data_IF_655689235689
#
_entry.id   IF_655689235689
#
_cell.length_a   1.000
_cell.length_b   1.000
_cell.length_c   1.000
_cell.angle_alpha   90.00
_cell.angle_beta   90.00
_cell.angle_gamma   90.00
#
_symmetry.space_group_name_H-M   'P 1'
#
loop_
_entity.id
_entity.type
_entity.pdbx_description
1 polymer ?
#
# COMPACT_ATOMS: atom_id res chain seq x y z
N UNK A 1 7.75 50.72 -1.75
CA UNK A 1 8.93 51.28 -1.26
C UNK A 1 9.67 49.69 -1.86
N UNK A 2 11.43 49.84 -2.02
CA UNK A 2 11.71 48.94 -2.49
C UNK A 2 12.58 48.37 -0.91
N UNK A 3 12.18 47.33 -0.79
CA UNK A 3 12.68 46.44 0.04
C UNK A 3 14.45 46.44 0.40
N UNK A 4 14.78 46.82 1.48
CA UNK A 4 16.53 46.80 1.51
C UNK A 4 17.16 45.81 1.53
N UNK A 5 18.27 45.77 0.88
CA UNK A 5 18.83 44.67 0.14
C UNK A 5 18.72 43.35 1.13
N UNK A 6 19.18 43.62 2.45
CA UNK A 6 19.27 42.42 3.32
C UNK A 6 17.75 41.54 3.56
N UNK A 7 16.69 42.27 3.33
CA UNK A 7 15.51 42.16 3.81
C UNK A 7 14.96 41.03 1.88
N UNK A 8 15.50 41.38 0.96
CA UNK A 8 14.84 40.32 -0.10
C UNK A 8 14.81 38.66 -0.17
N UNK A 9 15.58 38.48 0.31
CA UNK A 9 15.89 37.25 0.46
C UNK A 9 14.66 36.59 1.00
N UNK A 10 14.81 37.11 3.04
CA UNK A 10 13.68 36.90 4.13
C UNK A 10 12.08 36.77 2.72
N UNK A 11 12.24 37.61 2.36
CA UNK A 11 10.85 38.19 1.59
C UNK A 11 10.38 37.11 0.87
N UNK A 12 11.43 37.24 -0.15
CA UNK A 12 11.33 35.74 -1.30
C UNK A 12 11.16 34.44 -0.49
N UNK A 13 11.72 34.23 0.14
CA UNK A 13 11.35 32.53 1.29
C UNK A 13 9.85 32.79 1.58
N UNK A 14 9.32 33.92 2.23
CA UNK A 14 7.91 33.59 3.02
C UNK A 14 6.88 33.87 1.77
N UNK A 15 7.49 34.28 0.28
CA UNK A 15 6.00 34.61 -0.69
C UNK A 15 6.45 32.89 -1.05
N UNK A 16 7.44 32.45 -1.24
CA UNK A 16 7.27 30.68 -1.63
C UNK A 16 6.81 30.11 -0.92
N UNK A 17 6.64 30.18 0.41
CA UNK A 17 6.05 29.81 1.50
C UNK A 17 4.78 29.66 1.45
N UNK A 18 3.77 31.09 1.31
CA UNK A 18 2.81 31.13 1.62
C UNK A 18 1.85 31.10 0.02
N UNK A 19 2.81 30.93 -1.47
CA UNK A 19 2.56 30.11 -2.77
C UNK A 19 2.50 28.89 -2.36
N UNK A 20 3.21 28.01 -1.69
CA UNK A 20 3.07 27.00 -1.03
C UNK A 20 2.25 26.46 -0.33
N UNK A 21 1.90 26.85 0.90
CA UNK A 21 0.67 26.56 1.67
C UNK A 21 -0.72 27.19 0.90
N UNK A 22 -0.78 27.98 -0.15
CA UNK A 22 -2.12 28.13 -0.85
C UNK A 22 -2.20 27.33 -1.58
N UNK A 23 -1.31 26.72 -2.52
CA UNK A 23 -1.28 25.21 -3.70
C UNK A 23 -1.72 24.12 -2.88
N UNK A 24 -1.20 23.85 -1.72
CA UNK A 24 -1.18 22.82 -0.68
C UNK A 24 -2.79 22.97 -0.08
N UNK A 25 -3.33 24.40 0.26
CA UNK A 25 -5.08 24.40 0.75
C UNK A 25 -6.09 23.83 -0.67
N UNK A 26 -5.45 24.09 -1.99
CA UNK A 26 -6.37 24.09 -3.20
C UNK A 26 -7.29 22.88 -3.19
N UNK A 27 -7.82 22.92 -3.51
CA UNK A 27 -8.54 21.28 -4.39
C UNK A 27 -7.85 20.54 -5.54
N UNK A 28 -6.94 20.29 -6.00
CA UNK A 28 -6.40 19.31 -7.17
C UNK A 28 -7.83 18.37 -7.46
N UNK A 29 -8.54 17.86 -6.70
CA UNK A 29 -9.21 16.02 -6.95
C UNK A 29 -10.44 16.64 -7.01
N UNK A 30 -11.43 15.73 -7.78
CA UNK A 30 -12.60 15.38 -7.69
C UNK A 30 -12.83 14.25 -6.89
N UNK A 31 -14.22 14.04 -6.17
CA UNK A 31 -14.72 12.76 -6.45
C UNK A 31 -14.92 11.75 -7.93
N UNK A 32 -14.92 10.88 -7.62
CA UNK A 32 -14.76 9.97 -8.60
C UNK A 32 -15.63 8.56 -8.07
N UNK A 33 -16.79 8.70 -9.32
CA UNK A 33 -17.50 6.94 -9.45
C UNK A 33 -18.64 7.06 -8.17
N UNK A 34 -19.04 6.04 -7.95
CA UNK A 34 -20.00 6.03 -6.57
C UNK A 34 -19.31 5.64 -5.31
N UNK A 35 -19.44 5.91 -4.03
CA UNK A 35 -18.86 5.39 -3.03
C UNK A 35 -18.66 3.87 -2.87
N UNK A 36 -18.09 3.17 -2.52
CA UNK A 36 -17.25 1.72 -2.22
C UNK A 36 -17.68 1.20 -0.76
N UNK A 37 -18.36 0.55 -0.45
CA UNK A 37 -18.38 -0.09 0.61
C UNK A 37 -17.20 -1.07 0.86
N UNK A 38 -16.77 -1.14 1.67
CA UNK A 38 -14.77 -2.00 2.39
C UNK A 38 -15.15 -2.29 3.70
N UNK A 39 -14.60 -3.64 3.73
CA UNK A 39 -13.90 -4.04 5.24
C UNK A 39 -13.03 -4.23 4.90
N UNK A 40 -11.73 -3.85 6.39
CA UNK A 40 -10.30 -3.83 6.02
C UNK A 40 -10.00 -5.20 7.27
N UNK A 41 -9.81 -6.18 7.38
CA UNK A 41 -9.82 -7.26 8.18
C UNK A 41 -8.05 -6.64 9.13
N UNK A 42 -8.66 -7.38 10.51
CA UNK A 42 -6.93 -6.97 11.36
C UNK A 42 -7.66 -8.25 12.55
N UNK A 43 -6.51 -9.29 11.83
CA UNK A 43 -6.26 -10.74 12.77
C UNK A 43 -5.54 -10.77 13.78
N UNK A 44 -4.77 -9.80 13.89
CA UNK A 44 -4.15 -9.65 15.40
C UNK A 44 -3.02 -10.88 15.56
N UNK A 45 -2.63 -11.62 14.25
CA UNK A 45 -1.80 -13.02 14.64
C UNK A 45 -0.51 -12.76 15.42
N UNK A 46 0.16 -13.21 15.69
CA UNK A 46 1.35 -12.89 16.36
C UNK A 46 2.45 -13.55 15.71
N UNK A 47 3.49 -13.31 15.58
CA UNK A 47 4.65 -13.41 14.50
C UNK A 47 4.96 -14.85 14.54
N UNK A 48 5.13 -15.30 15.70
CA UNK A 48 5.75 -16.58 15.99
C UNK A 48 4.43 -17.51 15.19
N UNK A 49 3.07 -17.53 15.48
CA UNK A 49 2.33 -18.49 15.02
C UNK A 49 2.29 -18.23 13.30
N UNK A 50 2.21 -17.28 12.52
CA UNK A 50 1.70 -16.76 11.47
C UNK A 50 2.66 -17.84 10.71
N UNK A 51 3.76 -18.37 10.57
CA UNK A 51 4.68 -19.55 9.94
C UNK A 51 4.61 -20.54 10.79
N UNK A 52 4.23 -21.15 11.80
CA UNK A 52 3.77 -22.36 12.58
C UNK A 52 3.15 -23.39 11.68
N UNK A 53 3.48 -24.42 11.16
CA UNK A 53 2.69 -25.02 10.26
C UNK A 53 1.49 -25.58 11.03
N UNK A 54 1.43 -25.92 12.44
CA UNK A 54 0.61 -26.08 13.22
C UNK A 54 -0.79 -25.00 13.21
N UNK A 55 -0.14 -23.95 13.33
CA UNK A 55 -0.69 -22.51 13.36
C UNK A 55 -2.02 -22.05 12.06
N UNK A 56 -0.92 -22.44 11.02
CA UNK A 56 -1.07 -21.48 9.73
C UNK A 56 -3.19 -21.83 9.18
N UNK A 57 -3.65 -22.94 9.78
CA UNK A 57 -5.01 -23.20 9.05
C UNK A 57 -5.98 -21.93 10.46
N UNK A 58 -5.75 -22.10 12.04
CA UNK A 58 -6.40 -21.69 12.22
C UNK A 58 -6.00 -20.00 12.17
N UNK A 59 -5.23 -19.79 11.41
CA UNK A 59 -4.09 -18.33 11.24
C UNK A 59 -5.48 -17.62 10.20
N UNK A 60 -6.03 -18.79 8.62
CA UNK A 60 -6.65 -17.99 8.07
C UNK A 60 -8.20 -18.46 8.30
N UNK A 61 -8.56 -19.37 8.95
CA UNK A 61 -9.47 -19.30 9.88
C UNK A 61 -10.39 -18.09 10.28
N UNK A 62 -9.07 -17.52 11.05
CA UNK A 62 -9.34 -15.98 12.16
C UNK A 62 -9.38 -14.83 11.26
N UNK A 63 -8.35 -15.11 9.89
CA UNK A 63 -9.53 -14.15 9.22
C UNK A 63 -10.53 -14.22 8.09
N UNK A 64 -11.26 -15.81 7.98
CA UNK A 64 -12.59 -15.62 7.42
C UNK A 64 -13.23 -15.25 8.36
N UNK A 65 -13.35 -15.97 9.86
CA UNK A 65 -13.91 -15.32 10.42
C UNK A 65 -14.80 -13.82 11.02
N UNK A 66 -13.42 -13.14 10.57
CA UNK A 66 -13.63 -11.77 10.23
C UNK A 66 -14.15 -11.17 9.56
N UNK A 67 -13.63 -11.75 8.42
CA UNK A 67 -14.59 -11.33 6.96
C UNK A 67 -15.92 -11.88 7.13
N UNK A 68 -16.65 -12.76 7.01
CA UNK A 68 -17.71 -13.38 6.92
C UNK A 68 -18.66 -12.52 7.28
N UNK A 69 -18.88 -11.82 8.48
CA UNK A 69 -19.66 -11.33 9.26
C UNK A 69 -20.56 -9.85 8.64
N UNK A 70 -22.14 -10.33 8.34
CA UNK A 70 -22.76 -9.22 7.62
C UNK A 70 -22.30 -7.74 8.23
N UNK A 71 -22.53 -6.56 7.34
CA UNK A 71 -22.36 -5.60 7.56
C UNK A 71 -23.68 -4.98 8.65
N UNK A 72 -23.21 -4.53 10.07
CA UNK A 72 -24.60 -3.93 10.86
C UNK A 72 -25.28 -3.46 9.87
N UNK A 73 -25.44 -2.11 8.98
CA UNK A 73 -26.33 -2.01 7.84
C UNK A 73 -27.01 -2.76 7.46
N UNK A 74 -26.42 -3.64 6.88
CA UNK A 74 -27.41 -4.60 6.12
C UNK A 74 -26.35 -4.71 4.66
N UNK A 75 -25.91 -3.78 4.00
CA UNK A 75 -25.43 -3.15 2.90
C UNK A 75 -24.18 -4.29 2.76
N UNK A 76 -23.93 -4.52 0.84
CA UNK A 76 -23.05 -5.63 0.51
C UNK A 76 -21.87 -4.63 0.43
N UNK A 77 -20.52 -5.49 1.21
CA UNK A 77 -19.19 -4.99 1.03
C UNK A 77 -18.54 -5.32 -0.24
N UNK A 78 -18.46 -4.17 -0.67
CA UNK A 78 -18.21 -4.82 -2.67
C UNK A 78 -16.54 -4.91 -2.37
N UNK A 79 -15.70 -4.65 -1.33
CA UNK A 79 -14.26 -5.00 -1.49
C UNK A 79 -14.03 -5.10 0.01
N UNK A 80 -13.49 -6.89 0.58
CA UNK A 80 -12.96 -6.83 1.82
C UNK A 80 -11.39 -7.32 1.44
N UNK A 81 -10.75 -6.58 2.36
CA UNK A 81 -9.85 -5.98 2.44
C UNK A 81 -8.92 -6.38 3.41
N UNK A 82 -7.52 -7.65 2.80
CA UNK A 82 -7.30 -8.69 4.05
C UNK A 82 -5.66 -8.44 4.12
N UNK A 83 -5.02 -8.33 5.06
CA UNK A 83 -3.54 -7.72 5.31
C UNK A 83 -2.56 -8.73 4.98
N UNK A 84 -1.15 -8.31 4.51
CA UNK A 84 -0.14 -8.66 3.77
C UNK A 84 -0.11 -10.20 4.13
N UNK A 85 0.34 -11.08 3.65
CA UNK A 85 0.35 -12.67 4.07
C UNK A 85 -0.62 -13.47 4.84
N UNK A 86 -1.91 -12.78 4.19
CA UNK A 86 -2.82 -13.59 5.11
C UNK A 86 -3.31 -14.83 4.74
N UNK A 87 -2.52 -15.74 3.82
CA UNK A 87 -2.42 -16.66 3.69
C UNK A 87 -0.94 -17.04 3.51
N UNK A 88 -0.33 -17.70 4.40
CA UNK A 88 1.42 -17.55 4.62
C UNK A 88 2.17 -19.12 3.39
N UNK A 89 1.65 -19.21 2.76
CA UNK A 89 2.33 -20.32 2.14
C UNK A 89 1.61 -19.79 1.05
N UNK A 90 2.74 -20.78 -0.34
CA UNK A 90 2.51 -20.51 -1.76
C UNK A 90 1.06 -20.84 -2.28
N UNK A 91 0.69 -20.34 -3.44
CA UNK A 91 -0.62 -20.45 -3.77
C UNK A 91 -1.09 -21.93 -4.26
N UNK A 92 -0.20 -22.19 -4.43
CA UNK A 92 0.17 -23.63 -5.07
C UNK A 92 0.73 -25.04 -4.18
N UNK A 93 1.18 -24.88 -2.77
CA UNK A 93 0.76 -25.31 -1.42
C UNK A 93 -0.50 -25.81 -1.15
N UNK A 94 -1.94 -24.75 -0.86
CA UNK A 94 -3.20 -24.59 -0.80
C UNK A 94 -3.67 -25.57 -1.70
N UNK A 95 -4.31 -26.29 -1.50
CA UNK A 95 -4.98 -27.39 -1.80
C UNK A 95 -6.25 -26.01 -2.74
N UNK A 96 -6.94 -27.18 -4.11
CA UNK A 96 -8.01 -26.59 -4.59
C UNK A 96 -9.41 -26.05 -3.57
N UNK A 97 -9.45 -27.04 -2.22
CA UNK A 97 -10.43 -27.06 -1.59
C UNK A 97 -10.50 -26.03 -0.73
N UNK A 98 -8.87 -25.88 -0.13
CA UNK A 98 -8.78 -24.73 0.67
C UNK A 98 -9.16 -23.36 0.01
N UNK A 99 -8.80 -23.57 -0.83
CA UNK A 99 -9.15 -21.98 -2.03
C UNK A 99 -10.46 -21.78 -2.05
N UNK A 100 -11.63 -23.02 -2.26
CA UNK A 100 -12.93 -23.26 -2.25
C UNK A 100 -13.35 -22.56 -1.47
N UNK A 101 -13.11 -22.88 0.39
CA UNK A 101 -13.16 -22.37 1.00
C UNK A 101 -13.06 -20.53 0.64
N UNK A 102 -12.18 -20.26 0.66
CA UNK A 102 -12.24 -18.61 0.31
C UNK A 102 -12.56 -18.03 -0.61
N UNK A 103 -13.33 -18.78 -1.79
CA UNK A 103 -14.05 -18.27 -2.45
C UNK A 103 -15.66 -18.70 -1.93
N UNK A 104 -16.06 -19.14 -1.38
CA UNK A 104 -17.18 -19.45 -0.59
C UNK A 104 -17.50 -18.43 0.20
N UNK A 105 -16.60 -18.21 1.27
CA UNK A 105 -16.66 -16.70 2.12
C UNK A 105 -16.87 -15.35 1.14
N UNK A 106 -16.33 -15.84 0.32
CA UNK A 106 -16.18 -14.39 -0.81
C UNK A 106 -17.78 -14.16 -1.36
N UNK A 107 -18.29 -15.48 -1.75
CA UNK A 107 -19.83 -15.58 -2.28
C UNK A 107 -20.45 -14.92 -1.76
N UNK A 108 -20.49 -15.72 -0.31
CA UNK A 108 -21.44 -15.46 1.21
C UNK A 108 -21.69 -13.71 1.17
N UNK A 109 -20.93 -13.09 0.97
CA UNK A 109 -20.68 -11.61 1.18
C UNK A 109 -21.24 -10.41 -0.44
N UNK A 110 -20.64 -11.11 -1.35
CA UNK A 110 -21.41 -10.88 -2.45
C UNK A 110 -20.11 -9.62 -3.39
N UNK A 111 -18.85 -9.96 -2.98
CA UNK A 111 -17.77 -8.86 -3.22
C UNK A 111 -16.59 -9.48 -2.92
N UNK A 112 -15.47 -8.66 -3.79
CA UNK A 112 -14.47 -9.01 -3.65
C UNK A 112 -13.59 -9.36 -2.81
N UNK A 113 -12.54 -10.37 -2.46
CA UNK A 113 -11.56 -10.29 -0.94
C UNK A 113 -10.31 -10.26 -2.22
N UNK A 114 -9.52 -9.09 -1.45
CA UNK A 114 -8.66 -8.77 -1.82
C UNK A 114 -7.33 -9.22 -0.85
N UNK A 115 -6.48 -10.21 -0.67
CA UNK A 115 -5.65 -11.12 0.07
C UNK A 115 -3.98 -11.14 -0.01
N UNK A 116 -3.57 -10.65 0.96
CA UNK A 116 -2.00 -10.83 1.07
C UNK A 116 -1.78 -12.15 0.98
N UNK A 117 -0.51 -12.89 -0.28
CA UNK A 117 -0.61 -14.08 -0.41
C UNK A 117 0.88 -13.79 -1.01
N UNK A 118 2.10 -15.07 -0.77
CA UNK A 118 2.83 -15.91 -1.52
C UNK A 118 2.69 -16.12 -2.69
N UNK A 119 3.08 -15.53 -4.21
CA UNK A 119 3.15 -16.49 -5.38
C UNK A 119 4.35 -17.07 -5.26
N UNK A 120 4.20 -18.07 -6.76
CA UNK A 120 5.03 -18.78 -7.22
C UNK A 120 5.12 -18.82 -8.60
N UNK A 121 5.84 -17.82 -9.27
CA UNK A 121 5.42 -18.26 -10.91
C UNK A 121 6.69 -19.41 -11.95
N UNK A 122 6.42 -20.33 -11.88
CA UNK A 122 7.06 -21.42 -12.80
C UNK A 122 7.55 -21.28 -14.06
N UNK A 123 8.21 -20.79 -14.42
CA UNK A 123 9.23 -20.59 -15.41
C UNK A 123 10.15 -21.59 -16.20
N UNK A 124 10.60 -21.68 -17.27
CA UNK A 124 11.18 -23.05 -17.62
C UNK A 124 13.34 -21.95 -16.90
N UNK A 125 13.61 -21.21 -16.54
CA UNK A 125 14.47 -21.03 -16.25
C UNK A 125 14.73 -20.88 -14.90
N UNK A 126 13.69 -20.32 -14.19
CA UNK A 126 13.71 -20.94 -12.76
C UNK A 126 11.95 -20.38 -12.10
N UNK A 127 11.94 -20.87 -10.81
CA UNK A 127 10.90 -20.15 -10.24
C UNK A 127 10.88 -18.68 -9.71
N UNK A 128 9.49 -17.79 -10.13
CA UNK A 128 9.98 -16.56 -9.20
C UNK A 128 9.10 -16.26 -7.94
N UNK A 129 9.35 -15.67 -7.40
CA UNK A 129 8.88 -15.63 -5.99
C UNK A 129 8.04 -14.27 -5.30
N UNK A 130 7.09 -13.89 -5.36
CA UNK A 130 6.31 -12.67 -4.88
C UNK A 130 5.51 -12.46 -3.69
N UNK A 131 5.89 -11.53 -3.00
CA UNK A 131 5.13 -10.93 -1.69
C UNK A 131 3.75 -10.08 -2.45
N UNK A 132 2.73 -11.08 -2.99
CA UNK A 132 1.72 -10.46 -3.32
C UNK A 132 0.46 -9.76 -2.87
N UNK A 133 -0.88 -9.14 -3.20
CA UNK A 133 -2.01 -9.51 -3.22
C UNK A 133 -2.76 -9.60 -4.36
N UNK A 134 -3.81 -10.35 -3.82
CA UNK A 134 -4.58 -11.17 -5.34
C UNK A 134 -6.07 -10.26 -4.88
N UNK A 135 -6.57 -10.66 -6.13
CA UNK A 135 -8.39 -10.90 -5.72
C UNK A 135 -8.85 -12.04 -5.95
N UNK A 136 -10.03 -12.60 -5.27
CA UNK A 136 -11.00 -13.11 -5.87
C UNK A 136 -12.64 -13.10 -5.41
N UNK A 137 -13.29 -13.52 -5.86
CA UNK A 137 -14.69 -13.51 -5.95
C UNK A 137 -15.32 -14.89 -5.95
N UNK A 138 -17.03 -14.65 -5.67
CA UNK A 138 -17.87 -15.88 -5.29
C UNK A 138 -17.55 -16.74 -6.76
N UNK A 139 -17.02 -16.25 -7.77
CA UNK A 139 -17.06 -16.47 -9.76
C UNK A 139 -15.58 -17.28 -9.75
N UNK A 140 -14.45 -16.95 -8.89
CA UNK A 140 -13.04 -17.59 -9.17
C UNK A 140 -12.96 -18.35 -9.18
N UNK A 141 -12.29 -19.38 -10.16
CA UNK A 141 -11.75 -20.72 -9.84
C UNK A 141 -11.00 -21.05 -9.08
N UNK A 142 -11.47 -22.31 -7.77
CA UNK A 142 -9.75 -22.50 -6.91
C UNK A 142 -8.97 -22.94 -7.72
N UNK A 143 -9.23 -24.21 -8.72
CA UNK A 143 -8.13 -24.48 -9.49
C UNK A 143 -7.25 -23.64 -10.22
N UNK A 144 -7.76 -22.50 -10.92
CA UNK A 144 -7.13 -21.29 -11.05
C UNK A 144 -6.16 -20.49 -10.47
N UNK A 145 -7.25 -20.68 -9.25
CA UNK A 145 -6.02 -19.97 -7.68
C UNK A 145 -4.88 -20.53 -7.56
N UNK A 146 -5.23 -21.77 -7.32
CA UNK A 146 -3.93 -22.43 -7.46
C UNK A 146 -2.64 -22.60 -8.44
N UNK A 147 -3.22 -22.37 -9.78
CA UNK A 147 -2.42 -22.57 -10.86
C UNK A 147 -2.45 -20.75 -10.86
N UNK A 148 -2.11 -19.99 -9.81
CA UNK A 148 -1.56 -18.41 -9.61
C UNK A 148 -2.47 -17.52 -10.61
N UNK A 149 -3.30 -17.66 -11.72
CA UNK A 149 -4.46 -17.11 -12.46
C UNK A 149 -5.30 -16.53 -11.90
N UNK A 150 -5.28 -14.90 -11.80
CA UNK A 150 -6.39 -14.10 -11.17
C UNK A 150 -6.83 -13.07 -11.84
N UNK A 151 -8.07 -12.59 -11.33
CA UNK A 151 -8.59 -11.49 -12.24
C UNK A 151 -7.68 -10.34 -11.75
N UNK A 152 -6.99 -9.73 -10.56
CA UNK A 152 -6.34 -9.10 -10.33
C UNK A 152 -5.20 -9.12 -9.32
N UNK A 153 -3.86 -8.90 -9.64
CA UNK A 153 -2.74 -9.10 -8.67
C UNK A 153 -1.71 -8.11 -8.48
N UNK A 154 -1.11 -7.44 -7.64
CA UNK A 154 -0.14 -6.81 -7.42
C UNK A 154 1.32 -7.70 -6.93
N UNK A 155 2.32 -7.39 -7.37
CA UNK A 155 3.64 -7.99 -6.81
C UNK A 155 4.33 -6.41 -6.17
N UNK A 156 4.74 -6.88 -4.75
CA UNK A 156 5.36 -5.91 -4.16
C UNK A 156 7.29 -5.18 -4.83
N UNK A 157 7.17 -4.04 -5.16
CA UNK A 157 7.97 -3.83 -5.86
C UNK A 157 8.81 -3.91 -4.88
N UNK A 158 9.19 -2.51 -4.01
CA UNK A 158 10.07 -1.91 -3.03
C UNK A 158 10.10 -3.03 -2.40
N UNK A 159 11.03 -4.27 -1.99
CA UNK A 159 11.46 -5.80 -0.74
C UNK A 159 12.51 -4.77 -0.22
N UNK A 160 12.31 -5.20 1.36
CA UNK A 160 12.60 -5.14 2.70
C UNK A 160 14.33 -5.96 2.65
N UNK A 161 15.51 -4.86 2.45
CA UNK A 161 16.72 -5.45 2.95
C UNK A 161 17.10 -6.35 3.64
N UNK A 162 17.40 -7.79 3.61
CA UNK A 162 17.89 -8.48 4.32
C UNK A 162 16.47 -9.34 5.26
N UNK A 163 15.33 -8.75 4.77
CA UNK A 163 14.01 -9.50 5.29
C UNK A 163 13.28 -10.07 3.82
N UNK A 164 13.53 -9.37 2.60
CA UNK A 164 12.79 -10.27 1.09
C UNK A 164 13.82 -10.44 0.28
N UNK A 165 15.17 -9.83 0.32
CA UNK A 165 16.07 -10.19 -0.34
C UNK A 165 17.57 -9.98 0.28
N UNK A 166 18.34 -10.39 -0.45
CA UNK A 166 19.67 -10.33 0.22
C UNK A 166 20.42 -9.51 -0.93
N UNK A 167 21.02 -7.90 -0.18
CA UNK A 167 21.72 -7.18 -1.17
C UNK A 167 22.94 -7.85 -2.02
N UNK A 168 23.56 -7.86 -2.62
CA UNK A 168 24.46 -7.94 -3.51
C UNK A 168 25.77 -7.64 -2.73
N UNK A 169 26.68 -8.96 -2.57
CA UNK A 169 28.00 -9.06 -1.79
C UNK A 169 27.86 -9.34 0.04
N UNK A 170 26.57 -9.28 0.25
CA UNK A 170 26.14 -9.63 1.75
C UNK A 170 25.64 -11.48 2.34
N UNK A 171 25.53 -12.45 0.95
CA UNK A 171 24.84 -13.55 1.18
C UNK A 171 26.09 -14.34 2.35
N UNK A 172 27.00 -14.18 2.73
CA UNK A 172 27.64 -14.86 3.41
C UNK A 172 27.25 -14.19 4.76
N UNK A 173 26.83 -13.14 5.14
CA UNK A 173 25.80 -11.98 6.40
C UNK A 173 24.93 -13.12 6.89
N UNK A 174 23.97 -13.15 5.77
CA UNK A 174 22.43 -13.99 6.09
C UNK A 174 22.73 -15.80 6.34
N UNK A 175 23.55 -16.58 5.15
CA UNK A 175 23.73 -17.92 5.80
C UNK A 175 24.41 -18.01 6.99
N UNK A 176 25.42 -17.36 7.99
CA UNK A 176 25.63 -17.68 8.98
C UNK A 176 24.51 -17.10 10.45
N UNK A 177 23.66 -16.30 9.80
CA UNK A 177 22.80 -16.14 10.47
C UNK A 177 21.70 -16.78 10.88
N UNK A 178 21.74 -18.24 9.55
CA UNK A 178 19.99 -18.86 9.63
C UNK A 178 19.07 -18.37 9.85
N UNK A 179 18.98 -17.34 8.63
CA UNK A 179 17.36 -16.58 8.92
C UNK A 179 16.43 -17.42 7.57
N UNK A 180 15.45 -17.28 7.80
CA UNK A 180 14.66 -18.26 6.73
C UNK A 180 14.37 -17.31 5.92
N UNK A 181 15.06 -16.77 5.25
CA UNK A 181 14.21 -15.51 4.18
C UNK A 181 14.27 -15.97 2.90
N UNK A 182 13.20 -15.51 2.20
CA UNK A 182 12.76 -15.66 1.19
C UNK A 182 13.59 -14.85 0.01
N UNK A 183 14.04 -15.11 -0.86
CA UNK A 183 14.80 -14.60 -2.22
C UNK A 183 13.30 -13.95 -2.74
N UNK A 184 12.67 -12.69 -2.33
CA UNK A 184 11.50 -12.78 -3.52
C UNK A 184 11.99 -11.74 -4.68
N UNK A 185 11.37 -11.92 -5.58
CA UNK A 185 11.30 -10.97 -6.77
C UNK A 185 10.60 -9.94 -6.85
N UNK A 186 11.42 -8.53 -7.85
CA UNK A 186 10.42 -7.47 -7.44
C UNK A 186 9.02 -7.53 -8.84
N UNK A 187 8.36 -7.04 -8.12
CA UNK A 187 6.97 -6.43 -8.95
C UNK A 187 7.66 -5.21 -10.04
N UNK A 188 6.40 -5.20 -11.51
CA UNK A 188 6.64 -4.15 -12.04
C UNK A 188 6.44 -2.85 -11.22
N UNK A 189 7.52 -1.65 -12.13
CA UNK A 189 6.93 -0.17 -11.96
C UNK A 189 5.71 -0.04 -11.78
N UNK A 190 4.85 -0.22 -12.70
CA UNK A 190 3.66 0.04 -13.32
C UNK A 190 2.89 -1.20 -13.26
N UNK A 191 1.74 -1.07 -12.25
CA UNK A 191 0.84 -2.37 -11.94
C UNK A 191 -0.44 -1.99 -11.92
N UNK A 192 -1.42 -2.73 -12.70
CA UNK A 192 -2.73 -1.90 -12.77
C UNK A 192 -3.52 -2.15 -11.79
N UNK A 193 -3.94 -0.77 -11.13
CA UNK A 193 -4.89 -1.00 -10.05
C UNK A 193 -6.12 -2.42 -10.41
N UNK A 194 -6.71 -2.30 -8.95
CA UNK A 194 -7.71 -3.00 -8.93
C UNK A 194 -8.94 -2.74 -9.48
N UNK A 195 -9.41 -3.22 -10.49
CA UNK A 195 -11.07 -2.53 -10.76
C UNK A 195 -12.16 -2.94 -10.05
N UNK A 196 -12.72 -2.67 -8.71
CA UNK A 196 -13.68 -2.90 -8.38
C UNK A 196 -14.77 -2.04 -8.11
N UNK A 197 -16.03 -1.98 -8.28
CA UNK A 197 -17.23 -1.53 -7.87
C UNK A 197 -17.06 -0.17 -8.83
N UNK A 198 -16.29 -0.42 -10.01
CA UNK A 198 -16.02 1.08 -10.55
C UNK A 198 -15.05 1.80 -10.21
N UNK A 199 -14.42 1.37 -8.90
CA UNK A 199 -13.14 2.28 -8.62
C UNK A 199 -11.80 1.42 -8.85
N UNK A 200 -10.63 2.35 -9.12
CA UNK A 200 -9.64 1.72 -9.64
C UNK A 200 -8.50 1.52 -8.54
N UNK A 201 -8.39 0.67 -7.42
CA UNK A 201 -7.61 0.65 -6.14
C UNK A 201 -5.95 -0.11 -6.58
N UNK A 202 -5.10 1.04 -6.66
CA UNK A 202 -3.83 1.02 -6.55
C UNK A 202 -3.41 0.39 -5.07
N UNK A 203 -3.05 -0.91 -5.17
CA UNK A 203 -2.38 -2.04 -4.03
C UNK A 203 -0.82 -1.21 -3.76
N UNK A 204 -0.37 -1.21 -2.36
CA UNK A 204 1.13 -1.07 -2.14
C UNK A 204 0.94 -2.09 -0.87
N UNK A 205 2.09 -2.94 -0.45
CA UNK A 205 2.19 -3.33 0.66
C UNK A 205 3.36 -3.07 1.48
N UNK A 206 3.21 -3.09 2.71
CA UNK A 206 4.15 -3.14 3.52
C UNK A 206 4.88 -1.40 3.99
N UNK A 207 5.92 -1.56 3.48
CA UNK A 207 6.85 -0.19 3.80
C UNK A 207 6.60 0.62 2.31
N UNK A 208 6.07 -0.01 1.32
CA UNK A 208 5.79 0.78 0.19
C UNK A 208 5.23 2.49 0.05
N UNK A 209 4.35 2.46 0.99
CA UNK A 209 3.82 3.88 1.04
C UNK A 209 4.66 4.78 2.01
N UNK A 210 6.36 4.38 2.44
CA UNK A 210 7.02 5.38 2.76
C UNK A 210 7.79 5.90 1.87
N UNK A 211 7.94 5.30 0.04
CA UNK A 211 8.16 5.65 -1.22
C UNK A 211 7.47 6.61 -2.29
N UNK A 212 7.10 7.40 -1.82
CA UNK A 212 5.70 8.35 -2.42
C UNK A 212 5.74 8.42 -4.12
N UNK A 213 7.30 8.57 -4.42
CA UNK A 213 7.23 8.61 -5.97
C UNK A 213 7.38 7.28 -6.13
N UNK A 214 7.59 5.96 -5.89
CA UNK A 214 7.08 4.71 -6.40
C UNK A 214 5.49 4.53 -6.49
N UNK A 215 4.30 5.28 -5.69
CA UNK A 215 3.27 5.07 -5.40
C UNK A 215 2.50 5.57 -7.18
N UNK A 216 3.47 6.66 -7.70
CA UNK A 216 2.73 7.74 -9.10
C UNK A 216 2.29 7.02 -10.22
N UNK A 217 3.34 6.36 -10.48
CA UNK A 217 3.10 5.05 -11.48
C UNK A 217 1.37 4.73 -11.69
N UNK A 218 0.96 4.03 -10.67
CA UNK A 218 -0.61 3.42 -10.79
C UNK A 218 -1.51 4.73 -10.21
N UNK A 219 -1.04 5.54 -9.87
CA UNK A 219 -1.83 7.18 -9.51
C UNK A 219 -1.83 8.18 -10.60
N UNK A 220 -1.11 7.71 -11.87
CA UNK A 220 -0.98 8.35 -13.11
C UNK A 220 -2.05 7.23 -14.19
N UNK A 221 -2.84 8.16 -15.40
CA UNK A 221 -3.39 7.52 -16.32
C UNK A 221 -2.24 6.30 -17.13
N UNK A 222 -2.74 5.44 -17.59
CA UNK A 222 -2.10 4.76 -17.97
C UNK A 222 -2.55 4.34 -19.33
N UNK A 223 -2.29 3.09 -20.12
CA UNK A 223 -3.13 2.65 -21.04
C UNK A 223 -4.33 2.13 -21.30
N UNK A 224 -4.92 1.22 -20.25
CA UNK A 224 -5.37 0.62 -20.05
C UNK A 224 -6.66 0.83 -18.80
N UNK A 225 -6.72 1.82 -18.14
CA UNK A 225 -6.69 2.47 -16.91
C UNK A 225 -6.89 4.00 -16.75
N UNK A 226 -7.89 4.38 -15.97
CA UNK A 226 -7.89 5.98 -16.01
C UNK A 226 -6.98 6.58 -14.46
N UNK A 227 -6.17 5.48 -14.05
CA UNK A 227 -5.25 5.62 -12.83
C UNK A 227 -5.88 5.52 -11.73
N UNK A 228 -5.34 5.02 -10.61
CA UNK A 228 -5.88 4.49 -9.57
C UNK A 228 -6.93 6.03 -8.67
N UNK A 229 -7.97 5.52 -8.45
CA UNK A 229 -8.85 6.54 -7.69
C UNK A 229 -8.71 6.45 -6.09
N UNK A 230 -8.31 5.18 -5.25
CA UNK A 230 -8.25 4.95 -4.32
C UNK A 230 -6.76 4.08 -3.98
N UNK A 231 -5.95 4.55 -2.75
CA UNK A 231 -4.55 3.55 -2.45
C UNK A 231 -5.27 2.48 -1.66
N UNK A 232 -4.40 1.49 -1.29
CA UNK A 232 -4.76 0.46 -0.55
C UNK A 232 -3.56 0.03 0.16
N UNK A 233 -3.00 0.25 1.05
CA UNK A 233 -2.09 -0.41 1.69
C UNK A 233 -2.34 -1.88 2.74
N UNK A 234 -1.22 -2.67 2.30
CA UNK A 234 -2.29 -4.27 3.34
C UNK A 234 -0.20 -4.45 3.90
N UNK A 235 -0.64 -4.44 5.29
CA UNK A 235 1.01 -4.39 5.81
C UNK A 235 0.71 -5.33 6.88
N UNK A 236 1.69 -6.22 7.35
CA UNK A 236 2.04 -7.30 8.54
C UNK A 236 3.60 -6.11 9.69
N UNK A 237 2.93 -5.79 10.37
CA UNK A 237 3.59 -4.98 11.46
C UNK A 237 4.17 -5.52 13.01
N UNK A 238 3.84 -6.82 12.95
CA UNK A 238 4.34 -7.96 13.74
C UNK A 238 5.67 -7.74 14.08
N UNK A 239 6.19 -7.86 13.13
CA UNK A 239 7.53 -7.69 13.47
C UNK A 239 8.52 -6.02 13.94
N UNK A 240 7.58 -5.04 14.26
CA UNK A 240 8.00 -4.00 15.17
C UNK A 240 7.48 -3.77 16.93
N UNK A 241 6.71 -5.08 16.93
CA UNK A 241 5.94 -5.13 18.32
C UNK A 241 4.98 -3.82 18.89
N UNK A 242 4.85 -3.49 19.98
CA UNK A 242 3.77 -2.70 20.38
C UNK A 242 4.97 -1.22 20.39
N UNK A 243 5.30 -0.78 19.52
CA UNK A 243 6.10 0.71 19.22
C UNK A 243 5.72 1.96 18.61
N UNK A 244 6.17 3.19 18.59
CA UNK A 244 5.97 4.40 17.84
C UNK A 244 6.29 4.24 15.75
N UNK A 245 6.76 2.55 15.65
CA UNK A 245 6.73 2.31 14.37
C UNK A 245 5.13 2.27 13.88
N UNK A 246 4.01 1.55 14.98
CA UNK A 246 2.84 1.90 14.06
C UNK A 246 2.20 2.92 14.00
N UNK A 247 1.63 4.24 14.46
CA UNK A 247 1.43 5.20 14.24
C UNK A 247 2.01 5.96 13.39
N UNK A 248 3.93 6.03 13.32
CA UNK A 248 4.56 6.48 12.35
C UNK A 248 4.19 6.46 10.89
N UNK A 249 4.10 4.92 10.90
CA UNK A 249 3.30 4.52 9.51
C UNK A 249 2.32 4.84 8.84
N UNK A 250 0.92 4.79 10.07
CA UNK A 250 0.20 5.75 9.47
C UNK A 250 0.23 7.03 8.95
N UNK A 251 1.28 7.95 9.88
CA UNK A 251 1.31 9.29 9.27
C UNK A 251 1.90 9.27 8.06
N UNK A 252 2.22 8.29 7.64
CA UNK A 252 3.29 8.10 6.35
C UNK A 252 2.26 7.90 5.60
N UNK A 253 1.25 7.16 5.59
CA UNK A 253 0.40 6.71 4.78
C UNK A 253 -0.63 7.76 4.43
N UNK A 254 -1.00 9.19 5.52
CA UNK A 254 -1.37 10.58 5.72
C UNK A 254 -1.13 11.07 4.87
N UNK A 255 0.11 10.91 4.45
CA UNK A 255 1.10 12.07 3.58
C UNK A 255 1.06 11.59 2.23
N UNK A 256 0.63 10.38 1.65
CA UNK A 256 0.25 9.53 0.53
C UNK A 256 -0.64 10.26 -0.28
N UNK A 257 -1.79 10.32 0.72
CA UNK A 257 -2.82 10.70 0.68
C UNK A 257 -2.74 12.36 0.15
N UNK A 258 -2.31 13.24 0.69
CA UNK A 258 -2.01 14.54 0.72
C UNK A 258 -1.16 15.32 -0.42
N UNK A 259 -0.52 14.21 -0.78
CA UNK A 259 0.17 14.47 -2.08
C UNK A 259 -0.17 13.55 -3.23
N UNK A 260 -1.20 12.72 -3.47
CA UNK A 260 -1.93 11.79 -4.46
C UNK A 260 -3.01 12.33 -4.35
N UNK A 261 -3.91 13.21 -3.27
CA UNK A 261 -5.46 13.20 -3.47
C UNK A 261 -6.14 12.14 -3.36
N UNK A 262 -5.50 11.19 -2.99
CA UNK A 262 -6.35 9.47 -3.59
C UNK A 262 -6.59 9.25 -1.93
N UNK A 263 -7.59 8.93 -1.43
CA UNK A 263 -8.30 7.96 -0.12
C UNK A 263 -7.40 7.17 0.05
N UNK A 264 -6.72 6.23 1.22
CA UNK A 264 -6.00 5.58 1.36
C UNK A 264 -7.11 4.46 2.36
N UNK A 265 -7.16 3.20 2.44
CA UNK A 265 -7.21 2.08 2.25
C UNK A 265 -6.04 1.32 3.10
N UNK A 266 -6.24 0.92 4.46
CA UNK A 266 -4.99 0.24 5.11
C UNK A 266 -5.47 -1.00 6.07
N UNK A 267 -5.46 -2.22 5.32
CA UNK A 267 -5.72 -2.75 6.53
C UNK A 267 -4.19 -3.98 6.75
N UNK A 268 -4.04 -4.22 7.68
CA UNK A 268 -2.88 -4.41 8.86
C UNK A 268 -3.01 -5.72 9.91
N UNK A 269 -1.94 -6.59 9.84
CA UNK A 269 -2.23 -7.52 10.83
C UNK A 269 -2.37 -7.67 12.69
N UNK A 270 -1.33 -6.60 13.11
CA UNK A 270 -0.54 -5.91 13.96
C UNK A 270 -1.14 -4.83 14.49
N UNK A 271 -1.23 -3.83 13.09
CA UNK A 271 -0.56 -2.29 13.47
C UNK A 271 -2.01 -1.43 13.27
N UNK A 272 -1.99 -0.38 12.88
CA UNK A 272 -3.49 0.55 12.93
C UNK A 272 -3.76 0.32 11.60
N UNK A 273 -4.66 -0.64 11.48
CA UNK A 273 -5.63 -0.57 10.33
C UNK A 273 -6.73 0.80 10.39
N UNK A 274 -6.80 1.56 9.41
CA UNK A 274 -7.40 2.48 9.20
C UNK A 274 -8.29 3.16 7.60
N UNK A 275 -9.25 3.75 8.07
CA UNK A 275 -9.50 4.59 6.58
C UNK A 275 -9.22 6.14 6.81
N UNK A 276 -7.87 6.51 5.56
CA UNK A 276 -7.98 8.16 5.29
C UNK A 276 -8.49 8.41 3.89
N UNK A 277 -9.57 9.54 5.00
CA UNK A 277 -10.41 10.51 3.68
C UNK A 277 -9.42 11.54 2.63
N UNK A 278 -9.99 11.79 1.21
CA UNK A 278 -9.27 12.47 0.45
C UNK A 278 -8.12 13.60 1.06
N UNK A 279 -8.98 14.16 2.56
CA UNK A 279 -8.44 15.49 3.31
C UNK A 279 -6.97 14.46 4.17
N UNK A 280 -6.97 13.72 4.01
CA UNK A 280 -5.93 12.61 4.84
C UNK A 280 -6.08 12.61 6.43
N UNK A 281 -7.61 12.85 6.95
CA UNK A 281 -8.23 12.74 7.99
C UNK A 281 -8.11 11.39 7.99
N UNK A 282 -8.22 10.68 9.28
CA UNK A 282 -8.49 8.99 9.63
C UNK A 282 -10.07 9.32 10.19
N UNK A 283 -10.58 8.87 9.34
CA UNK A 283 -12.38 8.71 9.89
C UNK A 283 -12.66 7.12 9.75
N UNK A 284 -11.83 6.28 10.24
CA UNK A 284 -12.30 5.25 11.03
C UNK A 284 -10.96 4.20 11.01
N UNK A 285 -10.51 3.86 12.33
CA UNK A 285 -9.82 3.11 12.69
C UNK A 285 -10.11 1.97 13.43
N UNK A 286 -8.95 1.08 13.40
CA UNK A 286 -8.76 -0.06 14.60
C UNK A 286 -7.61 -0.21 15.98
N UNK A 287 -8.02 0.04 16.90
CA UNK A 287 -6.68 0.10 17.87
C UNK A 287 -5.41 -1.30 17.76
N UNK A 288 -4.14 -0.77 17.24
CA UNK A 288 -3.11 -1.60 17.12
C UNK A 288 -3.21 -3.00 18.34
N UNK A 289 -2.78 -4.20 17.43
CA UNK A 289 -2.75 -5.44 18.84
C UNK A 289 -3.90 -5.87 19.22
N UNK A 290 -5.08 -5.15 18.90
CA UNK A 290 -6.68 -6.04 18.90
C UNK A 290 -7.36 -6.77 17.45
N UNK A 291 -8.02 -7.82 17.38
CA UNK A 291 -8.52 -8.40 16.08
C UNK A 291 -10.36 -7.86 16.03
N UNK A 292 -10.84 -8.01 15.02
CA UNK A 292 -11.80 -7.20 14.17
C UNK A 292 -11.87 -6.76 12.96
N UNK A 293 -12.71 -6.05 12.78
CA UNK A 293 -12.81 -5.37 11.19
C UNK A 293 -13.59 -4.30 11.19
N UNK A 294 -13.21 -3.14 10.00
CA UNK A 294 -13.17 -1.97 10.14
C UNK A 294 -14.39 -1.75 8.75
N UNK A 295 -15.52 -1.94 8.72
CA UNK A 295 -16.37 -1.59 7.85
C UNK A 295 -16.60 0.28 7.67
N UNK A 296 -16.41 0.57 6.33
CA UNK A 296 -16.44 1.75 6.09
C UNK A 296 -17.18 2.16 4.70
N UNK A 297 -17.14 3.11 4.23
CA UNK A 297 -17.64 3.98 2.47
C UNK A 297 -16.67 4.79 2.57
N UNK A 298 -15.77 4.43 1.34
CA UNK A 298 -15.21 5.30 0.76
C UNK A 298 -15.50 5.63 -0.51
N UNK A 299 -15.04 7.12 -1.05
CA UNK A 299 -15.14 7.76 -2.80
C UNK A 299 -13.61 7.68 -3.06
N UNK A 300 -13.41 7.28 -4.12
CA UNK A 300 -12.29 7.43 -4.90
C UNK A 300 -12.37 8.93 -5.30
N UNK A 301 -11.09 9.17 -5.76
CA UNK A 301 -11.14 10.49 -6.52
C UNK A 301 -10.41 11.06 -7.66
N UNK A 302 -10.59 11.59 -8.83
CA UNK A 302 -10.02 11.86 -10.07
C UNK A 302 -9.48 13.27 -10.18
N UNK A 303 -8.18 13.47 -11.28
CA UNK A 303 -7.33 14.71 -10.88
C UNK A 303 -6.38 14.40 -10.34
N UNK A 304 -4.79 15.57 -10.92
CA UNK A 304 -3.69 14.87 -10.07
C UNK A 304 -3.37 16.02 -10.12
N UNK A 305 -2.68 15.63 -8.50
CA UNK A 305 -1.74 17.16 -7.56
C UNK A 305 -0.80 17.85 -8.47
N UNK A 306 -0.45 18.90 -7.81
CA UNK A 306 1.20 18.88 -8.53
C UNK A 306 2.19 18.15 -8.52
N UNK A 307 2.57 17.69 -7.39
CA UNK A 307 2.96 16.70 -6.90
C UNK A 307 2.97 15.06 -7.91
N UNK A 308 1.79 14.59 -8.10
CA UNK A 308 1.45 13.78 -8.64
C UNK A 308 1.72 13.54 -10.27
N UNK A 309 1.76 14.59 -10.77
CA UNK A 309 1.90 15.39 -12.10
C UNK A 309 3.69 15.06 -12.21
N UNK A 310 4.15 15.91 -11.23
CA UNK A 310 5.81 15.85 -11.23
C UNK A 310 6.89 15.36 -10.71
N UNK A 311 6.56 14.50 -9.37
CA UNK A 311 7.15 13.93 -8.61
C UNK A 311 7.89 14.75 -7.60
N UNK A 312 9.24 14.22 -7.70
CA UNK A 312 10.03 14.89 -6.80
C UNK A 312 10.87 15.79 -7.67
N UNK A 313 10.55 16.51 -8.73
CA UNK A 313 11.29 16.97 -9.94
C UNK A 313 11.86 18.40 -9.35
N UNK A 314 10.48 18.99 -9.20
CA UNK A 314 10.51 20.41 -8.99
C UNK A 314 11.39 20.72 -8.00
N UNK A 315 11.59 20.08 -6.27
CA UNK A 315 12.26 20.11 -5.40
C UNK A 315 13.72 19.86 -5.79
N UNK A 316 14.03 19.13 -6.42
CA UNK A 316 15.16 18.58 -6.88
C UNK A 316 15.68 19.84 -7.46
N UNK A 317 15.01 20.15 -8.34
CA UNK A 317 15.52 21.84 -9.51
C UNK A 317 15.87 22.38 -8.25
N UNK A 318 15.01 22.82 -7.43
CA UNK A 318 15.20 23.95 -6.46
C UNK A 318 16.38 23.44 -5.31
N UNK A 319 16.84 22.82 -5.12
CA UNK A 319 17.86 22.29 -4.40
C UNK A 319 19.08 22.37 -5.17
N UNK A 320 19.42 21.77 -6.34
CA UNK A 320 20.18 21.97 -7.26
C UNK A 320 20.49 23.37 -7.27
N UNK A 321 19.96 24.33 -8.03
CA UNK A 321 19.70 25.67 -7.51
C UNK A 321 20.54 26.44 -6.99
N UNK A 322 20.04 26.12 -5.41
CA UNK A 322 20.35 26.83 -4.17
C UNK A 322 21.72 26.33 -4.00
N UNK A 323 22.01 24.99 -4.43
CA UNK A 323 23.58 24.60 -4.21
C UNK A 323 24.70 25.36 -5.24
N UNK A 324 24.03 25.41 -6.48
CA UNK A 324 24.86 26.34 -7.55
C UNK A 324 24.97 27.84 -7.07
N UNK A 325 23.93 28.59 -6.23
CA UNK A 325 23.82 29.88 -5.77
C UNK A 325 25.22 29.61 -4.41
N UNK A 326 25.09 28.94 -4.07
CA UNK A 326 25.92 28.59 -2.92
C UNK A 326 27.41 28.50 -3.26
N UNK A 327 27.69 27.71 -4.47
CA UNK A 327 29.03 27.37 -4.24
C UNK A 327 29.44 28.76 -5.36
N UNK A 328 29.02 29.60 -6.23
CA UNK A 328 28.87 30.60 -6.94
C UNK A 328 28.98 31.58 -5.76
N UNK A 329 28.60 31.60 -4.63
CA UNK A 329 28.68 32.43 -3.57
C UNK A 329 30.19 32.58 -2.77
N UNK A 330 30.24 31.32 -2.77
CA UNK A 330 31.77 30.92 -2.44
C UNK A 330 33.29 31.49 -3.04
N UNK A 331 32.94 31.16 -4.27
CA UNK A 331 34.21 31.32 -5.02
C UNK A 331 34.46 33.07 -5.08
N UNK A 332 33.17 33.47 -5.39
CA UNK A 332 33.16 34.85 -4.72
C UNK A 332 33.67 35.53 -3.43
N UNK A 333 33.90 34.80 -2.67
CA UNK A 333 34.64 35.06 -1.34
C UNK A 333 35.77 34.58 -1.41
N UNK A 334 36.72 34.02 -2.02
CA UNK A 334 37.86 33.24 -2.12
C UNK A 334 38.37 34.44 -2.90
N UNK A 335 37.74 35.25 -4.16
CA UNK A 335 38.24 36.09 -4.86
C UNK A 335 38.34 36.96 -4.80
#
# INVERSE_FOLDING_TARGET
AALRPGWRAPAAALAALAVGMAGAAWNWVQPYGAPLTVRLVQANIPLSDKFDPAQIWQGMDRHRDLAEPPRADGKPIALTLLPETAVPVFQDQLSAEAWKEWVDSAALRGGTFALGVAMRDIHPDRDYYYNSVISLDGRSSPEQLVAGRVAHRYDKRHLVPFGEFVPPGFRWFVDEMVMPLGDFDRGRERQKPFDIGGQYIAMNICYEDVFGEELLPAVRPGPADPGATILANVSNLAWFGNSLALPQHLQMSRMRVRETGRPMLRATNTGMTAVVDERAQVVGELAPHTAGALDATVQGTTGLTPYARTGNVPILFIVAALLAVLGWLRVRRVD
#
